data_IF_035696693711
#
_entry.id   IF_035696693711
#
_cell.length_a   1.000
_cell.length_b   1.000
_cell.length_c   1.000
_cell.angle_alpha   90.00
_cell.angle_beta   90.00
_cell.angle_gamma   90.00
#
_symmetry.space_group_name_H-M   'P 1'
#
loop_
_entity.id
_entity.type
_entity.pdbx_description
1 polymer ?
#
# COMPACT_ATOMS: atom_id res chain seq x y z
N UNK A 1 14.69 2.80 -77.88
CA UNK A 1 14.13 2.04 -77.16
C UNK A 1 14.89 1.68 -75.73
N UNK A 2 15.03 2.60 -75.28
CA UNK A 2 15.72 2.40 -73.72
C UNK A 2 15.17 1.93 -72.61
N UNK A 3 14.71 0.98 -71.83
CA UNK A 3 14.66 0.25 -70.68
C UNK A 3 15.19 0.99 -69.76
N UNK A 4 14.67 1.73 -68.77
CA UNK A 4 15.29 2.36 -67.58
C UNK A 4 14.73 1.42 -66.62
N UNK A 5 15.04 0.42 -65.73
CA UNK A 5 15.26 -0.63 -64.96
C UNK A 5 15.34 0.65 -63.22
N UNK A 6 14.04 0.31 -62.58
CA UNK A 6 14.18 1.22 -61.37
C UNK A 6 15.08 0.41 -60.40
N UNK A 7 15.95 0.85 -59.98
CA UNK A 7 16.91 0.84 -58.90
C UNK A 7 16.12 0.88 -57.46
N UNK A 8 15.25 -0.28 -56.92
CA UNK A 8 14.87 -0.57 -56.01
C UNK A 8 15.98 -0.94 -54.80
N UNK A 9 16.86 0.44 -54.75
CA UNK A 9 17.68 0.00 -53.38
C UNK A 9 17.16 0.08 -52.04
N UNK A 10 16.64 -1.04 -51.51
CA UNK A 10 16.09 -0.96 -49.92
C UNK A 10 17.05 -0.59 -49.23
N UNK A 11 17.86 0.58 -48.68
CA UNK A 11 18.29 1.16 -47.57
C UNK A 11 18.32 0.44 -46.14
N UNK A 12 19.40 -0.92 -45.58
CA UNK A 12 18.95 -2.04 -45.00
C UNK A 12 19.53 -0.70 -43.41
N UNK A 13 18.58 -0.78 -42.79
CA UNK A 13 18.86 -0.24 -41.21
C UNK A 13 20.41 -0.32 -41.08
N UNK A 14 21.13 0.91 -40.48
CA UNK A 14 22.53 0.49 -40.22
C UNK A 14 22.38 -0.28 -38.51
N UNK A 15 23.39 -1.13 -38.59
CA UNK A 15 23.28 -1.69 -36.77
C UNK A 15 23.05 -0.83 -35.75
N UNK A 16 23.57 0.40 -36.17
CA UNK A 16 23.70 1.68 -34.89
C UNK A 16 21.92 1.83 -34.95
N UNK A 17 21.28 2.49 -36.41
CA UNK A 17 19.52 2.85 -36.44
C UNK A 17 19.51 1.55 -35.73
N UNK A 18 19.18 0.13 -35.44
CA UNK A 18 18.54 -0.68 -35.04
C UNK A 18 18.84 -0.78 -33.70
N UNK A 19 20.36 -0.33 -33.19
CA UNK A 19 20.31 -0.54 -31.52
C UNK A 19 19.58 0.65 -30.87
N UNK A 20 19.53 1.75 -31.62
CA UNK A 20 18.77 2.80 -31.01
C UNK A 20 17.60 2.49 -30.55
N UNK A 21 16.56 2.01 -32.06
CA UNK A 21 15.55 1.78 -31.88
C UNK A 21 15.24 0.80 -30.72
N UNK A 22 15.64 -0.61 -30.13
CA UNK A 22 16.02 -0.94 -29.99
C UNK A 22 15.80 -0.41 -28.06
N UNK A 23 16.82 0.44 -28.08
CA UNK A 23 16.89 1.23 -26.76
C UNK A 23 15.83 1.86 -26.20
N UNK A 24 14.89 2.63 -27.80
CA UNK A 24 14.22 3.38 -27.28
C UNK A 24 12.93 2.52 -26.96
N UNK A 25 12.80 1.39 -27.52
CA UNK A 25 11.54 0.38 -27.07
C UNK A 25 11.68 0.57 -25.81
N UNK A 26 12.79 -0.23 -25.29
CA UNK A 26 13.18 -0.59 -23.65
C UNK A 26 12.72 0.54 -22.79
N UNK A 27 13.76 1.72 -23.16
CA UNK A 27 12.96 3.27 -22.30
C UNK A 27 11.39 3.43 -22.36
N UNK A 28 11.02 2.87 -23.60
CA UNK A 28 9.70 3.60 -23.88
C UNK A 28 8.79 2.44 -22.73
N UNK A 29 9.16 1.47 -22.60
CA UNK A 29 8.32 0.42 -22.05
C UNK A 29 8.65 -0.13 -20.44
N UNK A 30 9.88 0.80 -20.05
CA UNK A 30 10.05 0.88 -18.73
C UNK A 30 9.42 2.16 -18.03
N UNK A 31 9.80 3.16 -18.77
CA UNK A 31 8.91 4.04 -18.70
C UNK A 31 7.65 3.77 -18.47
N UNK A 32 6.62 3.22 -19.12
CA UNK A 32 5.12 2.81 -19.52
C UNK A 32 5.14 2.07 -18.36
N UNK A 33 5.86 1.03 -17.90
CA UNK A 33 5.83 0.13 -16.86
C UNK A 33 5.30 1.18 -15.66
N UNK A 34 6.57 1.96 -15.33
CA UNK A 34 6.68 2.36 -14.30
C UNK A 34 5.55 3.75 -13.87
N UNK A 35 5.03 4.31 -15.00
CA UNK A 35 3.75 4.94 -15.08
C UNK A 35 2.59 4.04 -14.54
N UNK A 36 2.25 2.66 -14.75
CA UNK A 36 1.22 1.67 -14.54
C UNK A 36 1.21 1.24 -12.77
N UNK A 37 2.24 1.95 -12.18
CA UNK A 37 2.51 1.23 -11.00
C UNK A 37 1.91 2.62 -9.49
N UNK A 38 1.77 3.24 -10.10
CA UNK A 38 1.65 4.23 -9.15
C UNK A 38 -0.02 5.05 -9.18
N UNK A 39 -0.87 4.33 -8.66
CA UNK A 39 -2.17 4.31 -9.06
C UNK A 39 -2.76 5.45 -7.78
N UNK A 40 -1.77 5.29 -6.69
CA UNK A 40 -1.82 6.14 -5.26
C UNK A 40 -0.95 7.58 -5.45
N UNK A 41 -1.92 8.68 -5.36
CA UNK A 41 -0.92 9.81 -5.20
C UNK A 41 -0.32 10.73 -3.23
N UNK A 42 -0.71 9.48 -2.27
CA UNK A 42 -0.01 9.25 -1.05
C UNK A 42 0.90 7.77 -0.54
N UNK A 43 1.86 8.06 0.09
CA UNK A 43 2.78 7.12 0.58
C UNK A 43 1.30 6.08 1.35
N UNK A 44 0.35 6.99 1.88
CA UNK A 44 -0.73 5.72 3.04
C UNK A 44 -1.76 6.26 2.63
N UNK A 45 -2.22 4.85 2.35
CA UNK A 45 -4.19 4.37 2.07
C UNK A 45 -4.33 3.52 3.35
N UNK A 46 -6.12 3.85 3.06
CA UNK A 46 -6.82 2.85 4.27
C UNK A 46 -7.56 2.07 3.45
N UNK A 47 -7.47 1.07 3.49
CA UNK A 47 -8.25 0.06 2.98
C UNK A 47 -9.28 -0.56 3.29
N UNK A 48 -10.73 -0.24 3.04
CA UNK A 48 -12.11 -1.20 3.80
C UNK A 48 -12.21 -2.09 2.91
N UNK A 49 -12.54 -2.97 4.02
CA UNK A 49 -13.00 -4.35 3.62
C UNK A 49 -14.48 -4.76 3.95
N UNK A 50 -14.62 -5.73 3.04
CA UNK A 50 -16.38 -6.17 2.73
C UNK A 50 -16.62 -6.62 4.58
N UNK A 51 -15.85 -7.05 5.56
CA UNK A 51 -16.02 -7.68 6.80
C UNK A 51 -16.34 -6.70 7.80
N UNK A 52 -15.75 -4.99 6.99
CA UNK A 52 -15.89 -4.22 8.34
C UNK A 52 -14.36 -3.67 8.64
N UNK A 53 -13.90 -4.54 8.48
CA UNK A 53 -11.89 -4.35 8.82
C UNK A 53 -11.45 -2.89 7.76
N UNK A 54 -10.57 -2.22 8.94
CA UNK A 54 -10.08 -1.10 8.01
C UNK A 54 -8.01 -1.45 7.99
N UNK A 55 -7.58 -1.27 7.12
CA UNK A 55 -6.13 -1.07 7.66
C UNK A 55 -5.52 -0.13 7.00
N UNK A 56 -4.65 0.30 7.32
CA UNK A 56 -3.86 1.36 7.25
C UNK A 56 -2.13 0.91 6.70
N UNK A 57 -1.88 1.66 5.46
CA UNK A 57 -0.56 1.10 5.00
C UNK A 57 0.16 1.46 3.70
N UNK A 58 0.68 0.78 3.03
CA UNK A 58 1.47 0.98 1.92
C UNK A 58 0.83 0.46 0.97
N UNK A 59 0.23 0.58 -0.49
CA UNK A 59 -0.14 -0.17 -1.64
C UNK A 59 1.28 -0.21 -2.46
N UNK A 60 2.02 -1.65 -2.35
CA UNK A 60 2.88 -2.06 -3.11
C UNK A 60 2.99 -2.44 -4.41
N UNK A 61 1.49 -3.47 -4.45
CA UNK A 61 0.78 -3.69 -5.84
C UNK A 61 -0.58 -3.57 -5.69
N UNK A 62 -1.03 -3.72 -7.03
CA UNK A 62 -2.63 -3.65 -7.09
C UNK A 62 -2.67 -4.07 -8.26
N UNK A 63 -4.05 -5.41 -8.62
CA UNK A 63 -4.45 -5.51 -9.85
C UNK A 63 -5.72 -5.99 -9.86
N UNK A 64 -6.29 -6.97 -10.79
CA UNK A 64 -7.75 -7.76 -10.65
C UNK A 64 -7.93 -8.31 -9.69
N UNK A 65 -6.71 -9.35 -9.05
CA UNK A 65 -7.09 -10.34 -8.22
C UNK A 65 -6.89 -9.91 -6.78
N UNK A 66 -5.40 -9.28 -6.65
CA UNK A 66 -5.21 -8.77 -5.11
C UNK A 66 -4.83 -7.49 -4.91
N UNK A 67 -4.91 -7.05 -3.88
CA UNK A 67 -4.12 -5.80 -3.19
C UNK A 67 -3.11 -6.21 -2.42
N UNK A 68 -2.07 -5.82 -2.48
CA UNK A 68 -0.78 -6.07 -1.43
C UNK A 68 -0.21 -4.60 -0.87
N UNK A 69 -0.31 -4.98 0.70
CA UNK A 69 -0.18 -4.02 1.54
C UNK A 69 0.73 -4.30 2.12
N UNK A 70 1.85 -3.21 2.35
CA UNK A 70 3.37 -3.33 3.24
C UNK A 70 3.12 -2.02 4.58
N UNK A 71 3.62 -2.49 5.71
CA UNK A 71 3.83 -1.27 6.48
C UNK A 71 2.85 -0.86 7.45
N UNK A 72 2.20 -2.47 7.99
CA UNK A 72 0.26 -2.28 7.63
C UNK A 72 0.26 -1.99 9.36
N UNK A 73 -0.71 -1.41 9.58
CA UNK A 73 -1.59 -0.94 11.04
C UNK A 73 -3.08 -1.06 10.74
N UNK A 74 -3.74 -1.58 12.13
CA UNK A 74 -5.34 -1.45 12.30
C UNK A 74 -5.06 -1.08 13.48
N UNK A 75 -6.67 -0.36 13.84
CA UNK A 75 -7.13 -0.10 15.07
C UNK A 75 -7.91 -1.02 16.18
N UNK A 76 -7.37 -1.14 17.35
CA UNK A 76 -7.86 -2.69 17.98
C UNK A 76 -8.77 -1.13 18.94
N UNK A 77 -10.09 -1.63 19.45
CA UNK A 77 -10.21 -1.44 20.92
C UNK A 77 -9.90 -2.25 21.62
N UNK A 78 -9.24 -1.38 22.56
CA UNK A 78 -8.58 -2.05 23.59
C UNK A 78 -10.14 -1.69 25.43
N UNK A 79 -10.11 -2.95 25.46
CA UNK A 79 -11.19 -2.47 26.74
C UNK A 79 -10.21 -2.47 27.88
N UNK A 80 -10.16 -1.99 28.99
CA UNK A 80 -9.85 -1.75 30.46
C UNK A 80 -11.00 -3.33 30.85
N UNK A 81 -10.15 -3.94 31.56
CA UNK A 81 -10.83 -4.99 32.15
C UNK A 81 -11.28 -4.28 33.35
N UNK A 82 -12.28 -3.23 33.98
CA UNK A 82 -12.50 -2.96 35.34
C UNK A 82 -13.51 -4.32 36.03
N UNK A 83 -12.39 -4.74 36.75
CA UNK A 83 -13.31 -5.62 37.71
C UNK A 83 -14.35 -4.59 38.66
N UNK A 84 -15.43 -4.35 38.24
CA UNK A 84 -16.39 -3.69 39.12
C UNK A 84 -16.85 -4.34 39.81
N UNK A 85 -16.61 -3.73 41.52
CA UNK A 85 -17.18 -4.39 42.47
C UNK A 85 -18.78 -4.00 42.56
N UNK A 86 -19.48 -5.35 42.85
CA UNK A 86 -21.09 -5.27 42.87
C UNK A 86 -21.60 -3.77 43.20
N UNK A 87 -22.23 -2.98 42.26
CA UNK A 87 -23.29 -1.74 42.22
C UNK A 87 -23.16 -0.91 42.05
N UNK A 88 -22.09 -0.74 40.71
CA UNK A 88 -21.87 0.67 40.03
C UNK A 88 -22.39 0.61 38.41
N UNK A 89 -23.38 1.46 38.27
CA UNK A 89 -23.72 1.45 37.08
C UNK A 89 -22.65 1.91 35.96
N UNK A 90 -22.12 1.10 34.86
CA UNK A 90 -21.54 1.55 33.94
C UNK A 90 -21.49 2.21 32.86
N UNK A 91 -21.47 3.47 33.74
CA UNK A 91 -21.17 4.99 32.43
C UNK A 91 -19.97 4.64 31.49
N UNK A 92 -20.34 4.34 30.62
CA UNK A 92 -19.26 4.80 29.46
C UNK A 92 -17.90 4.41 29.48
N UNK A 93 -18.15 3.25 29.44
CA UNK A 93 -16.58 2.91 29.58
C UNK A 93 -16.32 2.18 27.64
N UNK A 94 -15.64 3.96 27.16
CA UNK A 94 -15.60 3.84 25.83
C UNK A 94 -14.23 3.13 26.03
N UNK A 95 -14.41 2.54 24.85
CA UNK A 95 -12.43 1.58 24.47
C UNK A 95 -11.71 2.55 23.71
N UNK A 96 -10.37 2.70 24.79
CA UNK A 96 -9.56 3.03 23.96
C UNK A 96 -9.26 2.22 22.54
N UNK A 97 -8.91 3.43 21.40
CA UNK A 97 -8.89 2.99 20.30
C UNK A 97 -7.21 3.32 20.47
N UNK A 98 -6.54 1.88 19.64
CA UNK A 98 -5.07 1.90 19.84
C UNK A 98 -4.91 1.45 18.70
N UNK A 99 -3.85 1.62 18.37
CA UNK A 99 -3.05 1.29 17.13
C UNK A 99 -2.03 0.28 16.99
N UNK A 100 -2.50 -0.44 16.21
CA UNK A 100 -1.59 -2.38 16.63
C UNK A 100 -0.81 -1.82 15.31
N UNK A 101 0.72 -2.65 14.91
CA UNK A 101 1.52 -2.83 14.21
C UNK A 101 1.22 -4.13 13.68
N UNK A 102 0.87 -4.93 12.33
CA UNK A 102 1.13 -5.96 11.78
C UNK A 102 2.09 -6.58 12.20
N UNK A 103 2.61 -7.74 12.63
CA UNK A 103 3.46 -8.66 13.04
C UNK A 103 4.03 -9.34 14.32
N UNK A 104 3.15 -8.78 15.37
CA UNK A 104 3.05 -9.14 16.35
C UNK A 104 2.24 -10.09 16.95
N UNK A 105 1.35 -10.67 16.04
CA UNK A 105 0.42 -11.04 16.28
C UNK A 105 1.04 -13.10 16.30
N UNK A 106 0.37 -13.97 17.41
CA UNK A 106 0.62 -15.22 17.88
C UNK A 106 1.51 -15.89 16.22
N UNK A 107 0.32 -15.69 15.34
CA UNK A 107 0.89 -16.19 13.88
C UNK A 107 1.91 -16.14 12.99
N UNK A 108 2.52 -14.80 13.71
CA UNK A 108 3.84 -14.46 13.30
C UNK A 108 3.77 -13.72 11.78
N UNK A 109 3.00 -13.03 11.58
CA UNK A 109 2.63 -12.75 9.68
C UNK A 109 3.95 -11.69 9.72
N UNK A 110 4.51 -11.88 8.44
CA UNK A 110 5.67 -11.01 7.61
C UNK A 110 4.71 -9.59 7.50
N UNK A 111 5.18 -8.34 7.60
CA UNK A 111 4.46 -7.17 7.30
C UNK A 111 4.09 -6.72 6.01
N UNK A 112 3.80 -8.04 5.22
CA UNK A 112 3.19 -7.76 4.22
C UNK A 112 1.62 -8.89 4.26
N UNK A 113 0.26 -8.08 3.81
CA UNK A 113 -0.87 -8.46 3.29
C UNK A 113 -1.41 -8.45 1.96
N UNK A 114 -2.18 -9.79 1.57
CA UNK A 114 -2.45 -9.94 0.13
C UNK A 114 -3.85 -9.95 0.66
N UNK A 115 -4.21 -8.83 0.01
CA UNK A 115 -5.97 -9.03 0.22
C UNK A 115 -6.53 -9.36 -1.16
N UNK A 116 -7.63 -10.21 -1.27
CA UNK A 116 -8.60 -10.11 -2.42
C UNK A 116 -9.19 -8.97 -3.02
N UNK A 117 -8.55 -8.64 -4.22
CA UNK A 117 -9.73 -7.59 -4.56
C UNK A 117 -11.46 -7.68 -4.26
N UNK A 118 -11.59 -8.98 -4.18
CA UNK A 118 -13.23 -8.88 -4.16
C UNK A 118 -13.85 -9.05 -2.64
N UNK A 119 -12.98 -8.70 -1.66
CA UNK A 119 -12.78 -7.96 -0.55
C UNK A 119 -12.73 -6.83 0.19
N UNK A 120 -12.19 -5.88 -1.07
CA UNK A 120 -11.80 -4.34 -0.71
C UNK A 120 -13.26 -3.95 -1.40
N UNK A 121 -13.63 -3.17 -0.54
CA UNK A 121 -14.71 -2.02 -0.85
C UNK A 121 -14.45 -0.40 -1.34
N UNK A 122 -13.77 -0.20 -0.86
CA UNK A 122 -12.61 0.84 -1.51
C UNK A 122 -11.32 1.39 -1.16
N UNK A 123 -10.72 2.44 -1.46
CA UNK A 123 -9.07 2.30 -0.94
C UNK A 123 -9.51 4.04 -0.88
N UNK A 124 -8.84 4.65 0.09
CA UNK A 124 -8.83 5.99 0.08
C UNK A 124 -7.45 6.60 0.60
N UNK A 125 -6.64 7.29 0.19
CA UNK A 125 -5.61 7.98 -0.34
C UNK A 125 -5.72 9.06 1.43
N UNK A 126 -4.49 8.78 2.43
CA UNK A 126 -4.54 9.66 3.47
C UNK A 126 -3.76 11.11 3.50
N UNK A 127 -4.22 12.08 3.83
CA UNK A 127 -3.50 12.84 4.11
C UNK A 127 -2.24 12.85 4.92
N UNK A 128 -1.12 13.64 4.70
CA UNK A 128 -0.08 13.21 5.62
C UNK A 128 0.38 14.35 7.05
N UNK A 129 -1.17 14.80 7.07
CA UNK A 129 -1.10 15.27 8.53
C UNK A 129 -2.58 15.04 8.86
N UNK A 130 -3.10 13.12 8.67
CA UNK A 130 -3.54 12.83 9.03
C UNK A 130 -3.62 11.97 10.71
N UNK A 131 -4.74 11.73 11.67
CA UNK A 131 -4.14 11.28 12.91
C UNK A 131 -3.65 9.72 13.16
N UNK A 132 -3.64 9.68 11.85
CA UNK A 132 -3.27 8.18 11.63
C UNK A 132 -1.65 7.99 11.24
N UNK A 133 -1.89 9.06 10.01
CA UNK A 133 -0.47 9.16 9.61
C UNK A 133 0.63 9.52 10.53
N UNK A 134 0.07 10.25 11.44
CA UNK A 134 0.56 11.59 12.54
C UNK A 134 0.87 10.27 13.97
N UNK A 135 0.20 9.18 13.99
CA UNK A 135 0.18 8.15 14.95
C UNK A 135 1.02 7.09 14.52
N UNK A 136 0.95 6.96 13.66
CA UNK A 136 2.19 6.11 12.58
C UNK A 136 3.50 6.68 12.66
N UNK A 137 3.94 7.72 12.47
CA UNK A 137 4.60 8.35 12.80
C UNK A 137 5.86 8.27 14.07
N UNK A 138 4.50 8.40 15.00
CA UNK A 138 4.71 8.49 16.45
C UNK A 138 5.45 7.06 16.96
N UNK A 139 4.84 6.13 16.54
CA UNK A 139 4.91 4.59 16.81
C UNK A 139 6.38 4.47 16.25
N UNK A 140 6.73 4.76 14.70
CA UNK A 140 7.94 4.44 14.29
C UNK A 140 8.95 5.23 14.73
N UNK A 141 8.44 6.29 15.35
CA UNK A 141 9.81 6.98 16.11
C UNK A 141 10.02 6.59 17.84
N UNK A 142 9.29 5.77 18.59
CA UNK A 142 9.47 4.95 19.72
C UNK A 142 8.90 5.64 20.19
N UNK A 143 7.96 6.98 19.94
CA UNK A 143 7.43 7.82 21.35
C UNK A 143 6.22 7.24 22.10
N UNK A 144 6.00 6.04 21.22
CA UNK A 144 4.72 4.96 22.15
C UNK A 144 5.16 3.94 22.98
N UNK A 145 6.34 3.88 23.02
CA UNK A 145 7.27 2.87 23.75
C UNK A 145 6.84 2.65 25.05
N UNK A 146 6.10 4.19 25.55
CA UNK A 146 6.39 4.64 27.02
C UNK A 146 4.98 4.37 27.71
N UNK A 147 4.29 3.60 26.81
CA UNK A 147 2.87 3.67 27.81
C UNK A 147 2.35 2.25 28.73
N UNK A 148 3.04 1.44 28.52
CA UNK A 148 3.18 0.17 28.98
C UNK A 148 4.37 -0.54 29.89
N UNK A 149 4.93 0.37 30.68
CA UNK A 149 5.77 0.26 31.63
C UNK A 149 5.46 0.59 32.92
N UNK A 150 4.93 0.92 33.59
CA UNK A 150 4.16 1.03 34.89
C UNK A 150 3.25 0.29 35.71
N UNK A 151 4.01 -0.62 35.71
CA UNK A 151 3.76 -1.32 37.63
C UNK A 151 2.49 -1.30 38.14
#
# INVERSE_FOLDING_TARGET
MSETTPNNSQAMPSLAGLAVFILAVILGFLWWRGTMLSGFDKDWQAVFLSNGQVYFGQISKQNQAEVVMKDIYYLQVTRPLQQTAEGQQQADAQGELSLVKLGNELHGPTDAMHINRDQVLFVEDLKDDSNVVTAIANYKSGAQAGTEEKK
#
